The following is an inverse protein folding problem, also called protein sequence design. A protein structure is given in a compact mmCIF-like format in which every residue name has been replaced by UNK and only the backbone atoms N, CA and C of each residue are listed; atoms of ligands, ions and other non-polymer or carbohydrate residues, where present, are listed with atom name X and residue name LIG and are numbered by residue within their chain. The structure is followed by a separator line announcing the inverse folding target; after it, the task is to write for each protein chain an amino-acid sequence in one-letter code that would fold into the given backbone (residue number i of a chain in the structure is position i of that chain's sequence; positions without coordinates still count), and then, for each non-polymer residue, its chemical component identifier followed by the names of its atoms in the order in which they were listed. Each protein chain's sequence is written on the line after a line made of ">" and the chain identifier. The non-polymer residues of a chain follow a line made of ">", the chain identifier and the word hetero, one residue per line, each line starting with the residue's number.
data_IF_368553399019
#
_entry.id   IF_368553399019
#
_cell.length_a   1.000
_cell.length_b   1.000
_cell.length_c   1.000
_cell.angle_alpha   90.00
_cell.angle_beta   90.00
_cell.angle_gamma   90.00
#
_symmetry.space_group_name_H-M   'P 1'
#
loop_
_entity.id
_entity.type
_entity.pdbx_description
1 polymer ?
#
# COMPACT_ATOMS: atom_id res chain seq x y z
N UNK A 1 1.94 12.66 0.92
CA UNK A 1 0.81 11.83 1.66
C UNK A 1 0.78 11.72 2.70
N UNK A 2 -0.35 11.54 3.97
CA UNK A 2 -0.13 11.78 5.62
C UNK A 2 -0.68 9.93 5.73
N UNK A 3 0.13 9.07 6.28
CA UNK A 3 -0.78 7.82 6.69
C UNK A 3 -1.63 8.07 7.80
N UNK A 4 -3.06 7.54 8.07
CA UNK A 4 -3.45 8.22 9.42
C UNK A 4 -3.32 7.51 10.42
N UNK A 5 -2.08 6.23 9.92
CA UNK A 5 -1.37 5.46 11.08
C UNK A 5 -0.15 5.36 11.03
N UNK A 6 0.89 5.09 12.20
CA UNK A 6 2.19 4.68 12.04
C UNK A 6 2.58 3.81 11.82
N UNK A 7 3.23 3.81 10.77
CA UNK A 7 3.91 2.59 9.75
C UNK A 7 5.30 2.25 10.07
N UNK A 8 5.89 1.47 10.47
CA UNK A 8 7.13 1.46 10.93
C UNK A 8 7.34 -0.44 10.15
N UNK A 9 8.60 -0.21 9.03
CA UNK A 9 8.85 -0.95 7.88
C UNK A 9 10.32 -1.67 8.65
N UNK A 10 10.62 -2.47 8.87
CA UNK A 10 11.80 -3.29 8.83
C UNK A 10 12.31 -4.12 7.77
N UNK A 11 13.96 -3.54 7.51
CA UNK A 11 14.64 -4.59 6.69
C UNK A 11 15.41 -6.04 7.15
N UNK A 12 14.56 -7.04 6.77
CA UNK A 12 15.09 -8.47 7.23
C UNK A 12 15.23 -9.23 6.35
N UNK A 13 14.24 -9.39 5.67
CA UNK A 13 14.36 -10.64 4.53
C UNK A 13 15.19 -10.34 3.11
N UNK A 14 16.37 -9.45 3.19
CA UNK A 14 17.63 -9.00 2.36
C UNK A 14 18.80 -9.72 2.18
N UNK A 15 19.08 -10.15 3.87
CA UNK A 15 20.98 -10.69 4.05
C UNK A 15 20.43 -11.83 3.74
N UNK A 16 21.66 -12.64 3.36
CA UNK A 16 22.22 -14.02 2.95
C UNK A 16 23.45 -14.63 3.54
N UNK A 17 23.32 -15.55 4.06
CA UNK A 17 24.52 -16.16 4.43
C UNK A 17 25.72 -16.30 3.52
N UNK A 18 26.13 -15.67 2.79
CA UNK A 18 27.07 -15.86 1.31
C UNK A 18 28.57 -16.57 2.25
N UNK A 19 28.76 -15.45 3.59
CA UNK A 19 30.16 -15.62 3.90
C UNK A 19 29.53 -15.98 5.23
N UNK A 20 30.37 -17.73 6.28
CA UNK A 20 30.08 -17.88 6.82
C UNK A 20 31.28 -18.62 8.09
N UNK A 21 31.96 -18.90 9.62
CA UNK A 21 32.68 -18.87 9.98
C UNK A 21 33.72 -17.86 9.68
N UNK A 22 33.90 -16.88 9.40
CA UNK A 22 35.04 -16.05 9.42
C UNK A 22 34.87 -14.78 10.36
N UNK A 23 35.83 -14.32 10.21
CA UNK A 23 35.37 -12.70 11.42
C UNK A 23 35.25 -11.91 11.44
N UNK A 24 35.17 -11.65 9.72
CA UNK A 24 34.62 -10.45 8.98
C UNK A 24 33.50 -11.23 8.22
N UNK A 25 32.58 -11.98 8.59
CA UNK A 25 31.34 -12.75 8.07
C UNK A 25 30.44 -11.62 7.94
N UNK A 26 30.13 -10.63 8.96
CA UNK A 26 29.18 -9.92 8.95
C UNK A 26 29.28 -8.91 8.25
N UNK A 27 30.59 -8.46 8.24
CA UNK A 27 30.54 -6.91 7.40
C UNK A 27 30.17 -7.53 5.61
N UNK A 28 31.02 -8.37 5.31
CA UNK A 28 31.03 -9.13 3.74
C UNK A 28 29.63 -9.52 3.64
N UNK A 29 28.74 -10.12 4.19
CA UNK A 29 27.42 -11.06 3.85
C UNK A 29 26.43 -9.43 3.31
N UNK A 30 26.62 -8.29 5.13
CA UNK A 30 25.83 -6.96 4.54
C UNK A 30 26.02 -5.97 3.09
N UNK A 31 27.45 -6.59 3.02
CA UNK A 31 27.84 -5.46 1.84
C UNK A 31 27.31 -6.11 0.27
N UNK A 32 27.72 -7.69 0.56
CA UNK A 32 26.84 -7.97 -0.43
C UNK A 32 24.79 -8.15 -0.70
N UNK A 33 24.66 -7.74 0.53
CA UNK A 33 23.00 -7.51 0.82
C UNK A 33 22.94 -5.66 0.12
N UNK A 34 23.96 -4.92 0.43
CA UNK A 34 23.62 -3.71 -0.15
C UNK A 34 23.23 -3.96 -1.89
N UNK A 35 24.92 -4.17 -1.85
CA UNK A 35 25.24 -4.32 -3.32
C UNK A 35 23.70 -4.77 -4.38
N UNK A 36 23.35 -6.07 -3.73
CA UNK A 36 22.28 -6.90 -4.63
C UNK A 36 21.16 -6.00 -4.47
N UNK A 37 20.71 -5.81 -3.37
CA UNK A 37 19.28 -4.79 -3.19
C UNK A 37 19.16 -3.25 -3.19
N UNK A 38 20.10 -2.68 -3.87
CA UNK A 38 20.47 -1.05 -3.73
C UNK A 38 19.07 -0.65 -4.41
N UNK A 39 18.32 -0.71 -5.29
CA UNK A 39 17.52 -0.35 -5.79
C UNK A 39 16.12 -0.72 -4.74
N UNK A 40 15.94 -1.99 -4.61
CA UNK A 40 15.09 -2.16 -3.68
C UNK A 40 14.84 -0.66 -2.06
N UNK A 41 15.93 -1.02 -1.99
CA UNK A 41 16.77 -0.10 -0.42
C UNK A 41 16.34 1.53 -1.23
N UNK A 42 16.97 1.43 -2.25
CA UNK A 42 16.61 3.36 -2.64
C UNK A 42 15.15 3.79 -2.69
N UNK A 43 14.22 2.55 -3.37
CA UNK A 43 13.00 2.95 -3.06
C UNK A 43 12.24 2.88 -1.76
N UNK A 44 12.48 1.94 -0.76
CA UNK A 44 11.95 2.34 0.39
C UNK A 44 12.70 3.28 1.01
N UNK A 45 14.04 3.70 0.57
CA UNK A 45 14.28 5.29 1.31
C UNK A 45 13.42 6.23 0.79
N UNK A 46 13.10 6.21 -0.24
CA UNK A 46 12.30 7.17 -1.32
C UNK A 46 10.76 7.29 -0.87
N UNK A 47 10.32 6.13 -0.16
CA UNK A 47 8.96 5.62 0.34
C UNK A 47 8.67 6.67 1.57
N UNK A 48 9.58 6.10 2.33
CA UNK A 48 10.23 7.27 3.81
C UNK A 48 9.80 8.32 4.01
N UNK A 49 10.59 8.89 2.67
CA UNK A 49 10.50 10.26 2.42
C UNK A 49 9.24 11.07 1.44
N UNK A 50 8.53 10.09 1.17
CA UNK A 50 7.92 10.93 0.25
C UNK A 50 5.89 10.44 1.55
N UNK A 51 6.46 9.39 2.04
CA UNK A 51 5.07 9.21 2.83
C UNK A 51 5.63 10.04 4.22
N UNK A 52 4.56 10.31 4.83
CA UNK A 52 4.59 10.74 6.39
C UNK A 52 3.81 10.08 7.19
N UNK A 53 4.44 9.54 8.65
CA UNK A 53 4.21 8.55 9.07
C UNK A 53 4.98 7.21 8.97
N UNK A 54 6.13 7.40 7.86
CA UNK A 54 6.61 5.71 7.43
C UNK A 54 7.91 6.06 8.30
N UNK A 55 8.15 5.30 9.22
CA UNK A 55 9.66 4.76 9.38
C UNK A 55 10.41 3.38 9.20
N UNK A 56 11.43 3.87 8.38
CA UNK A 56 12.39 1.99 7.50
C UNK A 56 13.47 2.25 8.58
N UNK A 57 13.51 0.79 8.80
CA UNK A 57 14.65 0.58 9.75
C UNK A 57 15.82 0.16 8.88
N UNK A 58 17.07 0.11 9.02
CA UNK A 58 17.82 0.39 7.84
C UNK A 58 18.31 -1.04 8.01
N UNK A 59 18.79 -1.59 6.71
CA UNK A 59 19.09 -2.99 6.77
C UNK A 59 20.42 -3.53 7.75
N UNK A 60 20.33 -4.79 8.05
CA UNK A 60 20.79 -5.37 9.53
C UNK A 60 20.31 -4.91 11.17
N UNK A 61 18.95 -3.81 10.61
CA UNK A 61 18.40 -3.86 12.26
C UNK A 61 18.06 -4.91 13.39
N UNK A 62 18.20 -6.03 12.74
CA UNK A 62 17.22 -7.32 13.66
C UNK A 62 16.09 -8.08 12.51
N UNK A 63 15.81 -8.66 13.12
CA UNK A 63 14.35 -9.04 12.81
C UNK A 63 12.57 -8.07 12.74
N UNK A 64 11.93 -8.13 12.16
CA UNK A 64 10.96 -7.34 12.50
C UNK A 64 10.25 -7.74 13.89
N UNK A 65 9.82 -8.83 14.15
CA UNK A 65 9.26 -9.09 15.28
C UNK A 65 9.85 -8.56 16.73
N UNK A 66 11.28 -8.80 16.29
CA UNK A 66 12.06 -9.13 17.88
C UNK A 66 12.36 -7.67 18.01
N UNK A 67 12.59 -6.51 17.26
CA UNK A 67 12.86 -5.48 16.99
C UNK A 67 10.92 -4.47 17.34
N UNK A 68 10.45 -5.37 17.68
CA UNK A 68 8.74 -4.99 17.57
C UNK A 68 9.06 -5.08 18.91
N UNK A 69 9.21 -6.48 19.64
CA UNK A 69 9.15 -6.22 20.95
C UNK A 69 10.00 -5.42 21.73
N UNK A 70 11.56 -5.31 21.16
CA UNK A 70 12.17 -4.39 22.17
C UNK A 70 11.97 -2.98 21.93
N UNK A 71 11.71 -2.81 20.75
CA UNK A 71 11.39 -0.98 20.50
C UNK A 71 10.33 -0.29 20.16
N UNK A 72 9.50 -1.10 19.14
CA UNK A 72 8.18 -0.53 18.19
C UNK A 72 7.17 -0.63 19.08
N UNK A 73 7.22 -1.86 19.88
CA UNK A 73 5.77 -1.85 20.54
C UNK A 73 5.81 -0.99 21.74
N UNK A 74 4.29 -0.13 21.60
CA UNK A 74 3.91 0.54 22.93
C UNK A 74 3.40 0.55 23.78
N UNK A 75 2.37 -0.17 23.96
CA UNK A 75 1.74 -0.63 24.86
C UNK A 75 0.46 0.15 24.83
N UNK A 76 0.80 1.00 25.07
CA UNK A 76 -0.08 2.08 24.99
C UNK A 76 0.32 3.64 24.66
N UNK A 77 -0.68 3.85 23.56
CA UNK A 77 -0.48 5.65 22.85
C UNK A 77 -1.49 6.57 23.60
N UNK A 78 -1.04 7.71 23.83
CA UNK A 78 -1.31 8.68 24.29
C UNK A 78 -1.30 10.22 23.48
N UNK A 79 -2.82 10.15 22.81
CA UNK A 79 -3.12 11.02 22.10
C UNK A 79 -3.94 12.01 22.67
N UNK A 80 -3.64 13.42 23.19
CA UNK A 80 -3.98 14.68 23.68
C UNK A 80 -4.79 14.28 25.01
N UNK A 81 -4.45 13.81 25.81
CA UNK A 81 -4.77 13.02 26.94
C UNK A 81 -5.09 12.21 27.48
N UNK A 82 -5.96 11.73 25.85
CA UNK A 82 -6.52 9.87 25.74
C UNK A 82 -5.37 8.81 25.58
N UNK A 83 -5.43 7.77 26.87
CA UNK A 83 -5.13 6.70 26.45
C UNK A 83 -5.81 5.83 26.01
N UNK A 84 -4.96 4.92 24.89
CA UNK A 84 -5.62 3.89 24.68
C UNK A 84 -4.53 2.83 23.71
N UNK A 85 -5.17 1.37 24.06
CA UNK A 85 -4.18 0.17 24.15
C UNK A 85 -3.35 0.48 22.12
N UNK A 86 -2.03 0.20 22.39
CA UNK A 86 -1.63 -0.64 21.53
C UNK A 86 -2.37 -1.60 20.62
N UNK A 87 -2.73 -1.50 19.37
CA UNK A 87 -3.36 -2.42 18.49
C UNK A 87 -2.45 -2.86 16.68
N UNK A 88 -2.09 -3.69 16.57
CA UNK A 88 -1.26 -3.31 15.01
C UNK A 88 -1.71 -4.81 14.03
N UNK A 89 -1.89 -4.46 12.90
CA UNK A 89 -1.46 -5.52 11.92
C UNK A 89 -0.07 -5.54 11.31
N UNK A 90 -0.02 -6.33 10.59
CA UNK A 90 1.33 -6.49 9.91
C UNK A 90 1.71 -7.30 9.19
N UNK A 91 2.46 -7.21 7.58
CA UNK A 91 2.56 -8.05 6.44
C UNK A 91 3.38 -9.20 6.66
N UNK A 92 3.25 -9.34 7.76
CA UNK A 92 4.06 -11.20 8.12
C UNK A 92 3.21 -11.87 8.94
N UNK A 93 2.92 -13.43 8.95
CA UNK A 93 2.04 -13.82 9.84
C UNK A 93 2.54 -14.32 11.17
N UNK A 94 3.62 -13.90 11.62
CA UNK A 94 4.59 -14.01 12.96
C UNK A 94 4.01 -12.60 13.31
N UNK A 95 3.69 -11.92 13.37
CA UNK A 95 3.38 -10.44 13.63
C UNK A 95 2.44 -10.69 15.24
N UNK A 96 1.96 -11.49 15.22
CA UNK A 96 1.06 -12.18 16.57
C UNK A 96 2.00 -12.18 17.68
N UNK A 97 3.79 -12.44 17.38
CA UNK A 97 4.62 -12.12 18.19
C UNK A 97 4.75 -10.98 19.60
N UNK A 98 4.33 -10.17 19.15
CA UNK A 98 4.22 -9.04 20.00
C UNK A 98 2.77 -9.32 21.03
N UNK A 99 2.21 -10.14 20.22
CA UNK A 99 0.71 -10.17 21.31
C UNK A 99 1.25 -10.49 22.98
N UNK A 100 2.52 -11.35 23.03
CA UNK A 100 3.50 -11.66 24.27
C UNK A 100 3.58 -10.06 25.01
N UNK A 101 3.58 -8.86 25.03
CA UNK A 101 3.53 -7.42 25.36
C UNK A 101 2.16 -6.90 25.75
N UNK A 102 1.11 -7.78 25.53
CA UNK A 102 -0.72 -7.41 25.80
C UNK A 102 -0.99 -6.72 24.76
N UNK A 103 -0.27 -6.11 23.34
CA UNK A 103 -0.74 -5.65 22.05
C UNK A 103 -1.35 -6.50 21.36
N UNK A 104 -2.61 -6.35 21.00
CA UNK A 104 -3.50 -7.00 20.39
C UNK A 104 -2.82 -7.41 19.15
N UNK A 105 -2.59 -8.21 18.09
CA UNK A 105 -1.92 -7.82 16.82
C UNK A 105 -2.07 -9.13 15.86
N UNK A 106 -2.33 -8.80 14.66
CA UNK A 106 -2.19 -10.16 14.05
C UNK A 106 -1.91 -10.02 12.15
N UNK A 107 -1.25 -11.09 11.25
CA UNK A 107 -1.05 -10.74 10.22
C UNK A 107 -1.50 -10.73 9.05
N UNK A 108 -1.72 -10.11 8.32
CA UNK A 108 -2.46 -9.26 7.07
C UNK A 108 -1.52 -9.35 6.01
N UNK A 109 -2.04 -9.62 4.12
CA UNK A 109 -1.54 -9.25 3.40
C UNK A 109 -1.45 -7.53 3.34
N UNK A 110 -0.67 -7.64 1.91
CA UNK A 110 -0.08 -6.34 1.71
C UNK A 110 -1.22 -5.03 1.88
N UNK A 111 -1.94 -5.71 0.68
CA UNK A 111 -3.43 -4.67 0.43
C UNK A 111 -4.11 -4.11 1.87
N UNK A 112 -4.15 -5.82 2.52
CA UNK A 112 -4.76 -5.81 3.87
C UNK A 112 -3.95 -4.33 4.94
N UNK A 113 -2.98 -4.23 4.79
CA UNK A 113 -2.05 -3.76 5.44
C UNK A 113 -2.37 -1.97 4.72
N UNK A 114 -2.07 -1.89 3.51
CA UNK A 114 -2.48 -0.55 2.82
C UNK A 114 -3.58 0.25 3.41
N UNK A 115 -4.64 -0.55 3.12
CA UNK A 115 -5.94 -0.39 3.11
C UNK A 115 -6.44 0.55 4.83
N UNK A 116 -5.52 -0.39 5.78
CA UNK A 116 -5.37 0.26 7.10
C UNK A 116 -4.90 1.24 7.30
N UNK A 117 -3.85 1.51 6.62
CA UNK A 117 -2.58 2.53 6.50
C UNK A 117 -3.04 3.72 6.30
N UNK A 118 -3.72 4.03 5.13
CA UNK A 118 -3.92 4.87 4.06
C UNK A 118 -5.61 5.61 4.12
N UNK A 119 -6.66 4.80 4.82
CA UNK A 119 -7.61 5.67 5.39
C UNK A 119 -8.91 4.64 4.16
N UNK A 120 -9.82 5.74 4.41
CA UNK A 120 -10.84 5.44 3.87
C UNK A 120 -10.78 5.98 2.39
N UNK A 121 -11.32 5.18 1.15
CA UNK A 121 -11.45 6.04 -0.68
C UNK A 121 -12.30 6.73 -0.26
N UNK A 122 -12.01 8.26 -1.04
CA UNK A 122 -12.83 8.95 -1.01
C UNK A 122 -14.36 9.23 -1.59
N UNK A 123 -15.55 9.54 -1.35
CA UNK A 123 -16.55 9.03 -1.65
C UNK A 123 -17.13 9.24 -3.41
N UNK A 124 -15.96 10.44 -3.80
CA UNK A 124 -16.73 11.24 -5.62
C UNK A 124 -15.49 10.28 -6.11
N UNK A 125 -14.70 9.18 -5.38
CA UNK A 125 -13.92 8.37 -6.62
C UNK A 125 -14.18 6.97 -7.08
N UNK A 126 -14.38 7.07 -8.38
CA UNK A 126 -15.20 6.21 -8.77
C UNK A 126 -13.80 4.93 -9.21
N UNK A 127 -14.02 3.50 -8.11
CA UNK A 127 -13.14 2.99 -8.10
C UNK A 127 -14.23 1.20 -8.73
N UNK A 128 -13.42 -0.02 -9.10
CA UNK A 128 -14.49 -0.75 -10.03
C UNK A 128 -13.04 -2.28 -9.41
N UNK A 129 -13.44 -3.27 -10.01
CA UNK A 129 -12.80 -4.51 -9.88
C UNK A 129 -13.18 -5.16 -10.55
N UNK A 130 -12.45 -5.56 -12.05
CA UNK A 130 -13.46 -6.80 -13.32
C UNK A 130 -12.20 -7.49 -13.32
N UNK A 131 -12.07 -8.84 -12.95
CA UNK A 131 -11.34 -9.59 -12.81
C UNK A 131 -11.27 -9.93 -14.01
N UNK A 132 -10.41 -10.73 -14.55
CA UNK A 132 -10.28 -11.93 -15.91
C UNK A 132 -11.08 -13.20 -15.88
N UNK A 133 -10.99 -13.56 -14.33
CA UNK A 133 -11.82 -14.90 -14.04
C UNK A 133 -12.10 -15.09 -12.82
N UNK A 134 -13.33 -15.79 -12.70
CA UNK A 134 -13.95 -15.78 -11.00
C UNK A 134 -12.74 -16.61 -10.13
N UNK A 135 -11.41 -17.06 -11.03
CA UNK A 135 -10.51 -17.81 -9.89
C UNK A 135 -9.98 -16.84 -9.06
N UNK A 136 -9.18 -15.53 -9.71
CA UNK A 136 -8.46 -14.71 -9.29
C UNK A 136 -8.46 -14.20 -7.31
N UNK A 137 -9.75 -14.38 -7.01
CA UNK A 137 -9.75 -13.93 -5.74
C UNK A 137 -9.88 -14.69 -4.78
N UNK A 138 -10.29 -16.12 -5.22
CA UNK A 138 -11.00 -17.02 -4.78
C UNK A 138 -10.09 -18.01 -3.58
N UNK A 139 -10.41 -18.25 -2.47
CA UNK A 139 -9.52 -18.73 -1.40
C UNK A 139 -8.32 -17.77 -0.55
N UNK A 140 -8.58 -16.53 -0.56
CA UNK A 140 -8.76 -14.99 -0.03
C UNK A 140 -9.41 -14.63 0.64
N UNK A 141 -8.71 -13.90 2.00
CA UNK A 141 -9.93 -12.67 2.36
C UNK A 141 -9.43 -11.18 1.46
N UNK A 142 -8.94 -11.58 0.77
CA UNK A 142 -8.61 -10.08 -0.19
C UNK A 142 -9.46 -9.25 -0.55
N UNK A 143 -10.85 -10.11 -1.08
CA UNK A 143 -12.18 -9.58 -1.90
C UNK A 143 -12.99 -8.83 -0.41
N UNK A 144 -12.76 -9.23 0.73
CA UNK A 144 -13.18 -8.34 1.94
C UNK A 144 -12.61 -7.11 1.96
N UNK A 145 -11.22 -7.23 2.14
CA UNK A 145 -10.52 -6.14 1.75
C UNK A 145 -10.60 -4.55 1.03
N UNK A 146 -10.56 -5.27 -0.48
CA UNK A 146 -10.71 -4.65 -1.77
C UNK A 146 -12.50 -4.51 -1.44
N UNK A 147 -13.24 -4.79 -1.03
CA UNK A 147 -14.93 -4.12 -0.93
C UNK A 147 -14.87 -3.29 0.07
N UNK A 148 -14.08 -3.10 0.94
CA UNK A 148 -13.92 -2.15 2.24
C UNK A 148 -13.28 -0.50 1.34
N UNK A 149 -12.66 -0.75 0.45
CA UNK A 149 -11.61 0.37 -0.60
C UNK A 149 -12.81 0.65 -1.61
N UNK A 150 -14.18 0.00 -1.73
CA UNK A 150 -14.81 -0.27 -3.00
C UNK A 150 -14.78 -0.67 -4.21
N UNK A 151 -13.72 -1.76 -4.28
CA UNK A 151 -13.18 -2.67 -5.51
C UNK A 151 -14.19 -4.41 -5.51
N UNK A 152 -15.47 -3.31 -5.36
CA UNK A 152 -16.37 -4.82 -5.51
C UNK A 152 -15.98 -5.30 -7.07
N UNK A 153 -16.34 -6.32 -6.88
CA UNK A 153 -16.49 -7.24 -8.18
C UNK A 153 -17.67 -6.48 -9.38
N UNK A 154 -17.19 -5.94 -10.27
CA UNK A 154 -18.33 -5.18 -10.64
C UNK A 154 -18.90 -5.87 -12.53
N UNK A 155 -17.56 -7.12 -12.71
CA UNK A 155 -18.17 -8.33 -13.70
C UNK A 155 -16.47 -8.89 -14.29
N UNK A 156 -17.07 -9.68 -14.97
CA UNK A 156 -15.81 -10.53 -15.53
C UNK A 156 -15.17 -10.25 -17.16
N UNK A 157 -14.35 -9.54 -17.26
CA UNK A 157 -14.41 -8.70 -18.75
C UNK A 157 -13.59 -7.52 -18.80
N UNK A 158 -13.35 -6.99 -20.22
CA UNK A 158 -12.17 -5.85 -20.41
C UNK A 158 -12.93 -4.37 -19.40
N UNK A 159 -14.34 -4.24 -19.47
CA UNK A 159 -14.74 -2.88 -18.67
C UNK A 159 -14.19 -1.91 -19.36
N UNK A 160 -13.36 -1.21 -17.84
CA UNK A 160 -12.60 -0.11 -18.11
C UNK A 160 -11.55 0.55 -19.21
N UNK A 161 -10.88 -0.91 -19.36
CA UNK A 161 -9.77 -1.22 -19.99
C UNK A 161 -10.42 -0.71 -21.51
N UNK A 162 -11.42 -0.90 -22.20
CA UNK A 162 -11.74 -0.18 -23.43
C UNK A 162 -12.92 0.18 -23.43
N UNK A 163 -12.82 1.19 -22.12
CA UNK A 163 -14.04 2.39 -22.24
C UNK A 163 -15.26 2.28 -21.76
N UNK A 164 -15.58 1.26 -21.58
CA UNK A 164 -16.68 0.57 -20.47
C UNK A 164 -16.55 1.10 -19.17
N UNK A 165 -16.64 2.62 -18.95
CA UNK A 165 -15.77 2.93 -17.81
C UNK A 165 -17.45 2.84 -16.94
N UNK A 166 -18.74 2.85 -17.69
CA UNK A 166 -20.16 4.43 -17.34
C UNK A 166 -19.69 5.51 -16.98
N UNK A 167 -20.48 5.97 -16.33
CA UNK A 167 -20.54 7.31 -15.72
C UNK A 167 -20.36 7.26 -14.47
N UNK A 168 -19.60 8.87 -14.09
CA UNK A 168 -19.66 9.12 -12.72
C UNK A 168 -20.97 10.05 -12.07
N UNK A 169 -20.74 9.96 -10.85
CA UNK A 169 -21.83 10.85 -10.45
C UNK A 169 -22.29 11.81 -10.83
N UNK A 170 -23.13 12.56 -11.02
CA UNK A 170 -23.81 13.58 -11.51
C UNK A 170 -22.96 14.84 -10.21
N UNK A 171 -22.82 14.71 -9.36
CA UNK A 171 -21.98 15.79 -8.76
C UNK A 171 -20.83 16.28 -9.00
N UNK A 172 -20.51 14.63 -9.19
CA UNK A 172 -18.96 14.64 -9.65
C UNK A 172 -18.32 15.18 -11.27
N UNK A 173 -19.29 14.30 -11.94
CA UNK A 173 -19.11 14.89 -13.56
C UNK A 173 -19.59 16.46 -13.87
N UNK A 174 -20.64 17.22 -12.74
CA UNK A 174 -20.82 18.62 -13.18
C UNK A 174 -19.34 19.47 -12.40
N UNK A 175 -18.99 19.01 -10.94
CA UNK A 175 -17.81 19.72 -10.92
C UNK A 175 -16.53 19.23 -11.68
N UNK A 176 -16.58 18.43 -12.31
CA UNK A 176 -15.82 18.31 -12.92
C UNK A 176 -15.54 19.54 -14.34
N UNK A 177 -17.13 19.77 -15.24
CA UNK A 177 -16.97 20.11 -16.25
C UNK A 177 -17.79 21.60 -15.71
N UNK A 178 -18.12 21.79 -14.78
CA UNK A 178 -18.21 23.60 -14.60
C UNK A 178 -16.94 23.95 -14.45
N UNK A 179 -16.21 23.40 -13.69
CA UNK A 179 -14.85 23.93 -13.12
C UNK A 179 -13.82 23.84 -13.60
N UNK A 180 -13.72 23.65 -14.74
CA UNK A 180 -12.60 22.86 -16.11
C UNK A 180 -11.71 22.25 -15.38
N UNK A 181 -11.66 21.20 -14.34
CA UNK A 181 -10.93 20.63 -13.71
C UNK A 181 -9.93 19.52 -14.70
N UNK A 182 -9.29 18.87 -14.51
CA UNK A 182 -8.00 17.71 -15.47
C UNK A 182 -8.33 16.32 -14.35
N UNK A 183 -9.16 15.82 -14.55
CA UNK A 183 -9.62 14.81 -13.74
C UNK A 183 -8.70 13.51 -14.27
N UNK A 184 -8.35 12.49 -13.68
CA UNK A 184 -6.74 11.65 -13.43
C UNK A 184 -8.04 10.45 -13.62
N UNK A 185 -7.63 9.06 -14.45
CA UNK A 185 -7.60 8.21 -14.42
C UNK A 185 -6.44 7.01 -13.62
N UNK A 186 -6.46 6.16 -13.07
CA UNK A 186 -5.50 5.11 -12.58
C UNK A 186 -6.15 3.54 -13.12
N UNK A 187 -5.27 3.18 -13.76
CA UNK A 187 -5.99 1.75 -14.33
C UNK A 187 -5.09 0.67 -14.95
N UNK A 188 -4.82 -0.60 -14.00
CA UNK A 188 -4.11 -1.83 -14.37
C UNK A 188 -4.60 -2.61 -15.62
N UNK A 189 -4.31 -1.47 -16.71
CA UNK A 189 -4.35 -2.21 -18.07
C UNK A 189 -3.62 -1.87 -18.75
N UNK A 190 -3.47 -1.49 -20.19
CA UNK A 190 -2.57 -1.34 -20.85
C UNK A 190 -2.45 -0.17 -22.09
N UNK A 191 -3.57 0.49 -22.07
CA UNK A 191 -3.61 1.52 -23.08
C UNK A 191 -4.37 2.62 -21.88
N UNK A 192 -4.37 4.05 -22.35
CA UNK A 192 -4.42 5.21 -21.64
C UNK A 192 -5.10 6.56 -22.80
N UNK A 193 -5.18 6.23 -24.09
CA UNK A 193 -5.36 7.44 -24.88
C UNK A 193 -6.24 8.18 -24.31
N UNK A 194 -6.13 9.45 -24.29
CA UNK A 194 -7.57 10.45 -24.39
C UNK A 194 -8.49 10.10 -24.53
N UNK A 195 -9.62 10.34 -24.10
CA UNK A 195 -11.14 9.67 -24.47
C UNK A 195 -11.17 8.60 -24.73
N UNK A 196 -10.16 7.72 -24.56
CA UNK A 196 -10.57 6.60 -24.57
C UNK A 196 -11.25 5.78 -23.06
N UNK A 197 -10.60 5.90 -21.93
CA UNK A 197 -11.06 5.45 -20.50
C UNK A 197 -12.31 6.16 -20.04
N UNK A 198 -12.18 7.57 -19.76
CA UNK A 198 -13.87 7.95 -20.16
C UNK A 198 -13.99 9.33 -20.19
N UNK A 199 -14.80 10.06 -21.16
CA UNK A 199 -15.00 11.43 -21.88
C UNK A 199 -14.67 12.30 -20.70
N UNK A 200 -14.64 12.32 -19.45
CA UNK A 200 -14.46 13.33 -18.64
C UNK A 200 -13.32 13.30 -17.76
N UNK A 201 -12.39 12.33 -18.25
CA UNK A 201 -10.61 12.04 -18.11
C UNK A 201 -9.77 12.29 -19.12
N UNK A 202 -9.40 13.59 -18.73
CA UNK A 202 -8.18 14.26 -19.57
C UNK A 202 -6.99 12.85 -19.21
N UNK A 203 -6.48 13.16 -18.21
CA UNK A 203 -4.97 12.46 -17.87
C UNK A 203 -5.28 11.25 -17.39
N UNK A 204 -4.54 9.88 -17.93
CA UNK A 204 -5.36 8.67 -17.55
C UNK A 204 -3.77 7.74 -17.33
N UNK A 205 -3.52 7.07 -16.67
CA UNK A 205 -2.54 6.46 -16.51
C UNK A 205 -2.24 5.21 -16.29
N UNK A 206 -1.04 4.29 -16.65
CA UNK A 206 -1.16 2.91 -16.37
C UNK A 206 -0.24 2.57 -15.31
N UNK A 207 -0.61 1.76 -14.26
CA UNK A 207 0.03 1.26 -12.86
C UNK A 207 -0.48 0.18 -13.21
N UNK A 208 0.94 -1.17 -11.83
CA UNK A 208 -0.20 -2.05 -11.11
C UNK A 208 -1.11 -1.78 -10.09
N UNK A 209 -1.89 -3.07 -9.92
CA UNK A 209 -2.95 -3.06 -9.62
C UNK A 209 -2.61 -1.95 -7.47
N UNK A 210 -1.32 -2.80 -7.35
CA UNK A 210 -1.35 -1.89 -6.07
C UNK A 210 -0.61 -0.57 -5.85
N UNK A 211 -0.35 -0.11 -7.04
CA UNK A 211 -0.24 1.27 -7.35
C UNK A 211 -1.69 2.27 -7.56
N UNK A 212 -2.42 1.64 -8.23
CA UNK A 212 -3.39 2.07 -8.33
C UNK A 212 -4.17 2.09 -7.32
N UNK A 213 -4.18 1.31 -5.83
CA UNK A 213 -4.97 1.11 -4.82
C UNK A 213 -3.50 2.51 -4.19
N UNK A 214 -2.88 2.56 -4.52
CA UNK A 214 -2.21 4.08 -3.52
C UNK A 214 -2.53 5.38 -4.39
N UNK A 215 -3.01 5.86 -5.27
CA UNK A 215 -3.52 6.65 -5.64
C UNK A 215 -4.96 6.62 -5.53
N UNK A 216 -5.83 5.80 -5.29
CA UNK A 216 -7.20 5.44 -5.06
C UNK A 216 -7.26 6.20 -3.96
N UNK A 217 -6.44 6.12 -2.75
CA UNK A 217 -6.44 6.31 -1.36
C UNK A 217 -5.70 7.90 -1.21
N UNK A 218 -4.66 8.46 -1.97
CA UNK A 218 -4.67 9.80 -1.88
C UNK A 218 -5.69 10.50 -2.76
N UNK A 219 -6.16 9.68 -3.62
CA UNK A 219 -7.36 10.54 -4.73
C UNK A 219 -6.62 11.56 -5.08
N UNK A 220 -5.60 12.23 -5.62
CA UNK A 220 -4.55 12.86 -6.34
C UNK A 220 -3.59 12.46 -6.97
N UNK A 221 -3.11 12.61 -8.43
CA UNK A 221 -1.93 12.28 -9.15
C UNK A 221 -1.10 13.10 -9.08
N UNK A 222 -1.67 14.73 -8.07
CA UNK A 222 -0.27 15.54 -8.30
C UNK A 222 0.98 15.34 -7.22
N UNK A 223 0.69 14.36 -6.33
CA UNK A 223 1.67 13.86 -5.07
C UNK A 223 2.59 13.45 -5.50
N UNK A 224 2.98 13.10 -7.23
CA UNK A 224 4.13 12.11 -7.07
C UNK A 224 4.66 12.38 -8.43
N UNK A 225 4.15 13.31 -9.36
CA UNK A 225 4.95 13.62 -10.29
C UNK A 225 5.36 14.99 -9.98
#
# INVERSE_FOLDING_TARGET
>A
MALEVPVDLVIDHSVQADVVRAENALLANMELEFKRNKERFSFLKWGSSALHNVLVGPPGSGIVHQVNLEYLGRVLFDKEGALYSDTVVGTDSHKTMVDALGIASWGVGGIEAEATTLGHVKPWIKTSLAPGSGVVLQNSDLQRCLDHLGYNVIGYGCITRIGNSGDFDESVASAITENDLVAAAMLSGNWNFEGRVHPLTRENYLASPPVVDVYTLAGTVRQFF
#
